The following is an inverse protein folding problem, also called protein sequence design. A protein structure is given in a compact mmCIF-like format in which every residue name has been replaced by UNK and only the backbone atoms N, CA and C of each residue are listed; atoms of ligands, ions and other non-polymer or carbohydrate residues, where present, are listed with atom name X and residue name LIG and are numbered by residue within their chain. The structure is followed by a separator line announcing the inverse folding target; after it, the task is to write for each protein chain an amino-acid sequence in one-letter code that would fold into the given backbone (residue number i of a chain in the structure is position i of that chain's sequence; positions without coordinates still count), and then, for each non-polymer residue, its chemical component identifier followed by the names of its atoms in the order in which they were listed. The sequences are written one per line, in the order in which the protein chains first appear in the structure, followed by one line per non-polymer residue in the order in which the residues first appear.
data_IF_443707399153
#
_entry.id   IF_443707399153
#
_cell.length_a   1.000
_cell.length_b   1.000
_cell.length_c   1.000
_cell.angle_alpha   90.00
_cell.angle_beta   90.00
_cell.angle_gamma   90.00
#
_symmetry.space_group_name_H-M   'P 1'
#
loop_
_entity.id
_entity.type
_entity.pdbx_description
1 polymer ?
#
# COMPACT_ATOMS: atom_id res chain seq x y z
N UNK A 1 4.63 10.33 14.45
CA UNK A 1 5.95 9.22 15.08
C UNK A 1 6.74 9.34 13.69
N UNK A 2 8.40 8.55 13.55
CA UNK A 2 8.64 8.20 12.33
C UNK A 2 8.47 6.95 11.97
N UNK A 3 8.76 6.96 10.32
CA UNK A 3 8.60 5.28 9.62
C UNK A 3 9.80 4.28 10.33
N UNK A 4 9.58 3.21 10.84
CA UNK A 4 10.08 2.46 11.02
C UNK A 4 10.69 1.65 10.07
N UNK A 5 11.49 1.80 9.49
CA UNK A 5 12.71 0.97 8.17
C UNK A 5 13.19 -0.32 9.06
N UNK A 6 12.45 -0.82 8.19
CA UNK A 6 13.05 -2.38 7.93
C UNK A 6 11.39 -2.79 8.11
N UNK A 7 10.26 -1.91 8.47
CA UNK A 7 8.59 -2.51 8.55
C UNK A 7 8.16 -3.30 7.00
N UNK A 8 8.15 -2.61 6.23
CA UNK A 8 7.58 -2.84 4.95
C UNK A 8 5.97 -3.25 4.77
N UNK A 9 5.17 -2.64 6.38
CA UNK A 9 4.10 -2.80 6.12
C UNK A 9 2.96 -2.09 5.15
N UNK A 10 3.55 -0.78 4.77
CA UNK A 10 2.89 -0.25 3.27
C UNK A 10 3.21 -0.65 2.18
N UNK A 11 4.38 -1.26 2.08
CA UNK A 11 4.83 -1.73 0.80
C UNK A 11 4.35 -2.94 0.42
N UNK A 12 3.86 -3.78 1.22
CA UNK A 12 3.34 -5.45 1.02
C UNK A 12 1.35 -5.31 1.51
N UNK A 13 1.19 -5.16 2.67
CA UNK A 13 -0.21 -4.94 3.27
C UNK A 13 -1.42 -4.68 2.42
N UNK A 14 -1.11 -3.02 2.26
CA UNK A 14 -2.09 -1.88 1.47
C UNK A 14 -2.23 -1.90 -0.40
N UNK A 15 -3.42 -2.12 -0.83
CA UNK A 15 -3.25 -1.59 -1.97
C UNK A 15 -3.09 -0.38 -3.05
N UNK A 16 -2.17 -0.02 -3.75
CA UNK A 16 -2.19 1.48 -4.07
C UNK A 16 -2.26 0.87 -5.67
N UNK A 17 -3.49 2.01 -6.24
CA UNK A 17 -4.55 1.37 -7.58
C UNK A 17 -3.36 2.92 -8.35
N UNK A 18 -2.73 3.84 -8.22
CA UNK A 18 -2.21 4.54 -8.63
C UNK A 18 -0.64 3.68 -9.56
N UNK A 19 -0.19 4.07 -10.88
CA UNK A 19 0.65 3.21 -10.98
C UNK A 19 2.06 3.35 -9.79
N UNK A 20 3.02 2.38 -10.17
CA UNK A 20 4.13 2.26 -9.63
C UNK A 20 5.34 1.57 -10.98
N UNK A 21 6.81 2.29 -11.05
CA UNK A 21 7.54 1.61 -12.07
C UNK A 21 7.20 0.32 -11.78
N UNK A 22 7.70 0.14 -13.03
CA UNK A 22 7.53 -1.69 -13.12
C UNK A 22 6.22 -2.29 -12.31
N UNK A 23 4.93 -1.59 -11.98
CA UNK A 23 3.75 -1.81 -11.85
C UNK A 23 2.50 -1.30 -12.29
N UNK A 24 2.17 -1.08 -13.61
CA UNK A 24 1.86 0.26 -14.17
C UNK A 24 0.20 -0.18 -13.70
N UNK A 25 -0.36 -1.18 -13.17
CA UNK A 25 -1.76 -1.63 -12.91
C UNK A 25 -2.00 -0.85 -11.13
N UNK A 26 -0.94 -0.45 -10.87
CA UNK A 26 -0.43 -0.59 -9.78
C UNK A 26 0.03 -1.18 -8.64
N UNK A 27 -0.60 -1.41 -7.06
CA UNK A 27 0.27 -2.72 -6.51
C UNK A 27 -0.51 -3.27 -5.44
N UNK A 28 -1.13 -4.67 -6.06
CA UNK A 28 -2.34 -5.51 -5.10
C UNK A 28 -2.23 -5.32 -3.80
N UNK A 29 -2.89 -5.54 -2.86
CA UNK A 29 -2.68 -5.72 -1.15
C UNK A 29 -1.89 -7.40 -0.84
N UNK A 30 -1.35 -7.27 -0.08
CA UNK A 30 -0.78 -8.36 0.54
C UNK A 30 0.42 -8.55 -0.42
N UNK A 31 0.36 -8.18 -1.78
CA UNK A 31 1.82 -8.53 -2.82
C UNK A 31 2.91 -7.57 -2.52
N UNK A 32 4.29 -7.85 -2.31
CA UNK A 32 5.22 -6.69 -1.78
C UNK A 32 5.41 -6.31 -3.03
N UNK A 33 5.55 -4.84 -3.09
CA UNK A 33 6.22 -3.90 -4.54
C UNK A 33 7.24 -4.60 -4.64
N UNK A 34 7.46 -4.49 -6.17
CA UNK A 34 8.93 -4.95 -7.18
C UNK A 34 9.63 -4.38 -6.62
N UNK A 35 9.32 -2.66 -5.77
CA UNK A 35 11.29 -2.02 -5.45
C UNK A 35 11.15 -2.45 -3.87
N UNK A 36 10.88 -3.48 -2.94
CA UNK A 36 11.01 -4.18 -1.99
C UNK A 36 12.50 -4.67 -2.21
N UNK A 37 13.30 -4.17 -1.33
CA UNK A 37 14.51 -5.14 -0.98
C UNK A 37 14.40 -6.35 -0.12
N UNK A 38 15.26 -7.27 -0.23
CA UNK A 38 15.11 -8.57 0.83
C UNK A 38 15.41 -8.01 2.43
N UNK A 39 16.16 -6.75 2.66
CA UNK A 39 16.57 -5.93 4.24
C UNK A 39 14.94 -5.18 4.53
N UNK A 40 13.83 -4.98 3.67
CA UNK A 40 12.37 -4.50 3.75
C UNK A 40 12.67 -3.40 4.04
N UNK A 41 13.60 -2.71 2.66
CA UNK A 41 13.51 -1.00 2.54
C UNK A 41 13.16 -1.09 1.06
N UNK A 42 12.62 0.49 0.91
CA UNK A 42 12.01 0.86 -0.64
C UNK A 42 13.48 1.19 -1.45
N UNK A 43 13.61 0.47 -2.67
CA UNK A 43 14.99 0.93 -3.13
C UNK A 43 14.77 2.18 -3.91
N UNK A 44 13.38 2.99 -4.08
CA UNK A 44 13.44 4.33 -5.04
C UNK A 44 13.36 5.14 -3.72
N UNK A 45 14.06 4.62 -2.21
CA UNK A 45 13.42 5.51 -1.52
C UNK A 45 14.81 7.18 -1.54
N UNK A 46 14.14 8.31 -1.23
CA UNK A 46 15.22 9.33 -2.10
C UNK A 46 15.00 9.77 -3.09
N UNK A 47 14.38 9.07 -4.21
CA UNK A 47 14.72 8.97 -5.94
C UNK A 47 13.39 9.72 -6.06
N UNK A 48 13.51 10.57 -7.22
CA UNK A 48 12.67 10.94 -8.02
C UNK A 48 11.83 9.91 -8.56
N UNK A 49 11.74 8.96 -8.55
CA UNK A 49 11.12 7.99 -9.61
C UNK A 49 10.07 7.14 -8.52
N UNK A 50 10.06 7.47 -6.84
CA UNK A 50 9.60 7.34 -5.75
C UNK A 50 8.24 7.43 -6.39
N UNK A 51 7.08 7.02 -6.14
CA UNK A 51 5.50 6.94 -6.85
C UNK A 51 4.97 8.10 -5.63
N UNK A 52 4.32 9.07 -6.02
CA UNK A 52 4.01 10.50 -5.31
C UNK A 52 3.06 9.76 -4.18
N UNK A 53 2.20 8.77 -3.88
CA UNK A 53 1.29 8.39 -3.12
C UNK A 53 2.49 8.05 -1.95
N UNK A 54 3.33 7.18 -2.34
CA UNK A 54 4.56 6.82 -1.67
C UNK A 54 5.66 7.43 -0.85
N UNK A 55 5.63 8.85 -1.45
CA UNK A 55 6.57 9.85 -0.57
C UNK A 55 5.49 11.07 0.07
N UNK A 56 4.34 10.73 -0.26
CA UNK A 56 3.43 11.76 0.64
C UNK A 56 2.49 11.15 1.83
N UNK A 57 2.70 9.88 1.89
CA UNK A 57 2.10 8.35 2.82
C UNK A 57 3.13 9.14 4.17
N UNK A 58 2.43 9.78 5.15
CA UNK A 58 2.96 10.12 6.51
C UNK A 58 2.83 8.74 7.48
N UNK A 59 3.41 8.20 8.70
CA UNK A 59 3.01 7.48 9.50
C UNK A 59 2.55 7.98 10.82
N UNK A 60 1.75 7.48 11.10
CA UNK A 60 0.84 7.92 12.04
C UNK A 60 0.30 6.46 12.91
N UNK A 61 -0.10 6.75 13.92
CA UNK A 61 -0.48 5.65 14.94
C UNK A 61 -1.63 4.96 14.62
N UNK A 62 -2.29 5.71 14.12
CA UNK A 62 -3.69 4.38 13.81
C UNK A 62 -3.32 3.58 12.39
N UNK A 63 -1.93 3.80 12.16
CA UNK A 63 -1.81 2.45 11.42
C UNK A 63 -0.58 1.92 11.34
N UNK A 64 0.35 2.53 12.07
CA UNK A 64 1.51 1.74 12.68
C UNK A 64 1.44 1.37 13.86
N UNK A 65 0.98 1.53 14.94
CA UNK A 65 0.47 1.18 16.18
C UNK A 65 2.11 1.51 17.23
N UNK A 66 2.41 0.46 17.74
CA UNK A 66 3.94 0.41 18.45
C UNK A 66 5.20 -0.55 17.53
N UNK A 67 4.43 -1.69 17.19
CA UNK A 67 5.50 -2.68 16.61
C UNK A 67 4.98 -2.94 15.09
N UNK A 68 6.17 -3.76 14.19
CA UNK A 68 5.87 -4.25 12.93
C UNK A 68 4.68 -4.78 12.66
N UNK A 69 4.44 -6.22 14.13
CA UNK A 69 3.53 -6.77 14.04
C UNK A 69 2.45 -5.84 13.93
N UNK A 70 1.88 -5.25 14.63
CA UNK A 70 0.58 -4.08 14.64
C UNK A 70 0.75 -3.24 13.61
N UNK A 71 1.76 -2.52 13.02
CA UNK A 71 1.52 -2.24 11.15
C UNK A 71 0.87 -3.33 10.85
N UNK A 72 1.34 -4.67 10.84
CA UNK A 72 0.64 -5.29 9.65
C UNK A 72 -1.08 -5.51 10.01
N UNK A 73 -1.40 -5.95 11.07
CA UNK A 73 -2.80 -6.24 11.32
C UNK A 73 -3.60 -5.26 11.45
N UNK A 74 -3.06 -3.85 11.74
CA UNK A 74 -3.77 -2.52 11.24
C UNK A 74 -4.32 -2.29 10.11
N UNK A 75 -2.76 -2.36 9.01
CA UNK A 75 -3.06 -2.12 7.94
C UNK A 75 -4.09 -3.00 7.16
N UNK A 76 -3.72 -4.47 7.30
CA UNK A 76 -4.93 -5.47 6.92
C UNK A 76 -6.13 -4.91 7.21
N UNK A 77 -6.51 -4.66 8.57
CA UNK A 77 -8.10 -4.51 8.77
C UNK A 77 -8.25 -3.32 8.09
N UNK A 78 -7.89 -2.30 8.14
CA UNK A 78 -7.76 -1.00 7.26
C UNK A 78 -8.28 -1.39 5.66
N UNK A 79 -7.63 -1.90 5.45
CA UNK A 79 -7.53 -2.63 3.57
C UNK A 79 -8.97 -3.79 3.36
N UNK A 80 -8.98 -4.27 4.63
CA UNK A 80 -10.30 -4.87 4.34
C UNK A 80 -11.68 -4.10 4.53
N UNK A 81 -11.68 -3.22 5.28
CA UNK A 81 -12.97 -2.35 5.70
C UNK A 81 -12.67 -1.19 4.70
N UNK A 82 -11.88 -1.01 3.74
CA UNK A 82 -11.59 0.14 3.06
C UNK A 82 -12.12 -0.96 1.46
N UNK A 83 -12.44 -2.16 1.52
CA UNK A 83 -12.15 -2.30 0.13
C UNK A 83 -13.42 -1.94 -0.85
N UNK A 84 -13.44 -1.77 -2.37
CA UNK A 84 -14.12 -0.95 -3.09
C UNK A 84 -15.31 -2.11 -2.53
N UNK A 85 -16.66 -1.87 -2.96
CA UNK A 85 -17.93 -3.28 -3.11
C UNK A 85 -17.77 -2.77 -4.21
N UNK A 86 -18.20 -4.21 -5.20
CA UNK A 86 -18.23 -4.45 -6.57
C UNK A 86 -19.33 -3.24 -6.87
N UNK A 87 -19.51 -2.54 -7.67
CA UNK A 87 -20.08 -1.81 -8.45
C UNK A 87 -21.21 -2.35 -8.86
N UNK A 88 -22.42 -1.99 -8.96
CA UNK A 88 -23.66 -3.24 -9.12
C UNK A 88 -23.33 -3.26 -10.57
N UNK A 89 -23.25 -4.77 -11.20
CA UNK A 89 -23.29 -5.08 -12.69
C UNK A 89 -24.05 -4.28 -13.81
N UNK A 90 -23.44 -3.31 -14.22
CA UNK A 90 -24.10 -2.61 -15.20
C UNK A 90 -25.72 -3.03 -15.71
N UNK A 91 -26.65 -3.37 -15.07
CA UNK A 91 -27.84 -3.60 -16.18
C UNK A 91 -27.34 -3.11 -17.68
N UNK A 92 -27.64 -3.95 -18.29
CA UNK A 92 -27.47 -3.82 -19.63
C UNK A 92 -29.27 -3.56 -19.85
N UNK A 93 -29.80 -2.29 -19.05
CA UNK A 93 -30.99 -2.26 -20.15
C UNK A 93 -30.53 -2.15 -21.47
N UNK A 94 -31.35 -2.88 -22.36
CA UNK A 94 -31.53 -3.32 -23.46
C UNK A 94 -32.83 -2.48 -23.56
N UNK A 95 -32.78 -1.14 -24.41
CA UNK A 95 -33.87 -0.47 -25.70
C UNK A 95 -33.65 -0.43 -26.58
#
# INVERSE_FOLDING_TARGET
MDCRVGCAACCIVISISSPIPGMPGGKPAGIPCVHLTTDFRCGLFGKRERPVVCSSLRPSEDMCGHSNEEAFAILQALEQATKPSDPPSKVIDMD
#
